data_IF_861616977197
#
_entry.id   IF_861616977197
#
_cell.length_a   1.000
_cell.length_b   1.000
_cell.length_c   1.000
_cell.angle_alpha   90.00
_cell.angle_beta   90.00
_cell.angle_gamma   90.00
#
_symmetry.space_group_name_H-M   'P 1'
#
loop_
_entity.id
_entity.type
_entity.pdbx_description
1 polymer ?
#
# COMPACT_ATOMS: atom_id res chain seq x y z
N UNK A 1 -29.33 0.07 -9.58
CA UNK A 1 -27.96 -0.05 -9.84
C UNK A 1 -27.26 -0.99 -8.55
N UNK A 2 -26.56 -2.33 -8.69
CA UNK A 2 -26.13 -2.97 -7.76
C UNK A 2 -24.66 -2.68 -7.28
N UNK A 3 -23.67 -3.06 -6.39
CA UNK A 3 -22.85 -2.34 -5.87
C UNK A 3 -21.96 -3.39 -6.82
N UNK A 4 -21.86 -4.12 -7.60
CA UNK A 4 -21.28 -4.75 -8.97
C UNK A 4 -20.97 -3.87 -10.10
N UNK A 5 -22.59 -3.23 -10.56
CA UNK A 5 -22.47 -2.25 -11.17
C UNK A 5 -21.67 -1.00 -10.95
N UNK A 6 -22.00 -0.56 -9.89
CA UNK A 6 -21.00 0.54 -9.49
C UNK A 6 -19.67 0.44 -9.56
N UNK A 7 -19.22 -0.40 -9.38
CA UNK A 7 -17.59 -1.09 -9.34
C UNK A 7 -17.00 -1.41 -10.87
N UNK A 8 -18.03 -1.95 -11.86
CA UNK A 8 -17.41 -2.52 -12.78
C UNK A 8 -18.33 -1.78 -13.96
N UNK A 9 -19.29 -1.06 -13.89
CA UNK A 9 -19.83 -0.06 -14.85
C UNK A 9 -20.94 -0.58 -15.03
N UNK A 10 -21.94 0.53 -15.75
CA UNK A 10 -22.96 -0.05 -16.36
C UNK A 10 -23.28 0.62 -17.63
N UNK A 11 -23.35 -0.39 -18.51
CA UNK A 11 -23.50 0.28 -19.90
C UNK A 11 -22.52 0.98 -20.58
N UNK A 12 -23.01 1.74 -22.06
CA UNK A 12 -21.81 2.78 -22.51
C UNK A 12 -21.63 4.03 -21.52
N UNK A 13 -22.67 4.42 -20.82
CA UNK A 13 -22.91 5.63 -19.81
C UNK A 13 -21.55 5.82 -19.04
N UNK A 14 -21.73 4.59 -18.25
CA UNK A 14 -20.81 4.70 -17.03
C UNK A 14 -19.84 2.94 -16.53
N UNK A 15 -18.70 4.38 -16.76
CA UNK A 15 -17.45 3.23 -16.95
C UNK A 15 -16.98 2.02 -15.52
N UNK A 16 -17.33 2.34 -14.50
CA UNK A 16 -17.12 2.32 -13.31
C UNK A 16 -15.65 2.40 -12.79
N UNK A 17 -15.63 2.23 -11.18
CA UNK A 17 -14.46 2.34 -10.33
C UNK A 17 -13.16 1.82 -10.89
N UNK A 18 -13.08 0.22 -11.28
CA UNK A 18 -12.31 -0.48 -11.49
C UNK A 18 -11.68 -0.36 -12.73
N UNK A 19 -12.22 0.12 -13.89
CA UNK A 19 -12.22 0.28 -15.25
C UNK A 19 -10.96 1.69 -14.73
N UNK A 20 -11.89 2.80 -14.27
CA UNK A 20 -11.25 4.06 -14.26
C UNK A 20 -9.81 3.83 -13.53
N UNK A 21 -9.90 3.03 -12.58
CA UNK A 21 -8.17 2.94 -11.60
C UNK A 21 -7.21 2.32 -12.74
N UNK A 22 -7.84 1.31 -13.50
CA UNK A 22 -6.50 0.35 -14.48
C UNK A 22 -6.65 1.60 -15.70
N UNK A 23 -7.44 2.45 -16.13
CA UNK A 23 -7.11 3.00 -17.20
C UNK A 23 -6.36 4.65 -16.33
N UNK A 24 -6.28 5.21 -15.48
CA UNK A 24 -5.16 5.93 -14.53
C UNK A 24 -3.86 4.79 -14.14
N UNK A 25 -3.61 3.99 -14.21
CA UNK A 25 -2.59 2.95 -14.15
C UNK A 25 -2.31 2.79 -15.51
N UNK A 26 -2.74 2.91 -16.80
CA UNK A 26 -2.10 2.83 -17.92
C UNK A 26 -1.65 3.99 -18.08
N UNK A 27 -2.23 5.30 -17.95
CA UNK A 27 -1.79 6.49 -17.99
C UNK A 27 -0.38 6.57 -17.95
N UNK A 28 -0.58 6.65 -16.21
CA UNK A 28 1.04 7.25 -15.66
C UNK A 28 1.73 5.68 -15.81
N UNK A 29 1.45 5.07 -16.99
CA UNK A 29 2.74 3.76 -17.36
C UNK A 29 3.42 3.60 -15.89
N UNK A 30 2.57 2.80 -14.87
CA UNK A 30 2.70 1.94 -14.02
C UNK A 30 4.18 1.17 -13.88
N UNK A 31 5.08 0.92 -13.24
CA UNK A 31 5.78 -0.27 -12.83
C UNK A 31 5.07 -1.79 -12.96
N UNK A 32 5.38 -2.65 -13.60
CA UNK A 32 4.76 -3.79 -13.83
C UNK A 32 4.44 -4.40 -12.38
N UNK A 33 5.25 -4.33 -11.13
CA UNK A 33 5.58 -5.07 -9.98
C UNK A 33 4.31 -4.14 -9.33
N UNK A 34 3.93 -3.13 -9.69
CA UNK A 34 3.24 -2.18 -8.65
C UNK A 34 1.83 -2.55 -9.32
N UNK A 35 1.76 -2.23 -10.50
CA UNK A 35 0.44 -2.78 -11.35
C UNK A 35 -0.20 -4.15 -10.95
N UNK A 36 0.24 -5.08 -10.96
CA UNK A 36 0.24 -6.53 -10.45
C UNK A 36 -0.37 -6.46 -8.89
N UNK A 37 0.50 -5.74 -8.03
CA UNK A 37 0.16 -5.65 -6.73
C UNK A 37 -1.10 -4.46 -6.53
N UNK A 38 -1.22 -3.75 -7.10
CA UNK A 38 -2.64 -3.02 -7.06
C UNK A 38 -3.74 -4.10 -8.03
N UNK A 39 -3.26 -4.82 -8.94
CA UNK A 39 -4.49 -5.46 -9.94
C UNK A 39 -4.69 -6.43 -8.70
N UNK A 40 -4.15 -7.20 -7.95
CA UNK A 40 -4.48 -7.96 -7.15
C UNK A 40 -5.61 -7.33 -5.97
N UNK A 41 -5.43 -6.09 -5.35
CA UNK A 41 -6.50 -5.27 -4.91
C UNK A 41 -7.20 -5.15 -5.09
N UNK A 42 -7.25 -4.69 -6.58
CA UNK A 42 -8.64 -4.70 -6.91
C UNK A 42 -9.31 -5.85 -7.56
N UNK A 43 -8.75 -6.66 -7.60
CA UNK A 43 -9.60 -8.26 -7.77
C UNK A 43 -10.45 -8.45 -6.67
N UNK A 44 -9.81 -8.33 -5.47
CA UNK A 44 -10.54 -8.50 -4.11
C UNK A 44 -11.88 -7.91 -3.97
N UNK A 45 -11.58 -6.50 -4.56
CA UNK A 45 -13.00 -5.70 -4.40
C UNK A 45 -13.94 -5.70 -5.10
N UNK A 46 -13.29 -6.21 -6.47
CA UNK A 46 -14.60 -7.32 -7.61
C UNK A 46 -15.24 -8.14 -7.43
N UNK A 47 -14.46 -9.36 -6.51
CA UNK A 47 -14.72 -10.38 -6.02
C UNK A 47 -15.94 -10.19 -5.20
N UNK A 48 -15.62 -8.95 -3.91
CA UNK A 48 -16.66 -9.14 -2.95
C UNK A 48 -17.59 -7.87 -3.33
N UNK A 49 -17.85 -7.12 -4.68
CA UNK A 49 -18.73 -6.37 -5.38
C UNK A 49 -20.00 -7.66 -5.47
N UNK A 50 -19.26 -8.55 -6.86
CA UNK A 50 -19.92 -9.50 -7.49
C UNK A 50 -20.45 -10.29 -6.19
N UNK A 51 -20.19 -10.83 -5.31
CA UNK A 51 -20.46 -11.75 -3.63
C UNK A 51 -19.63 -13.36 -4.26
N UNK A 52 -18.45 -12.68 -5.13
CA UNK A 52 -18.00 -14.41 -5.30
C UNK A 52 -17.27 -14.72 -4.08
N UNK A 53 -16.71 -13.32 -3.61
CA UNK A 53 -16.66 -13.44 -1.69
C UNK A 53 -17.05 -13.19 -0.92
N UNK A 54 -16.76 -13.69 0.41
CA UNK A 54 -17.72 -12.61 1.44
C UNK A 54 -16.96 -11.53 2.16
N UNK A 55 -18.22 -10.80 2.13
CA UNK A 55 -17.36 -9.44 3.07
C UNK A 55 -17.32 -9.68 5.03
N UNK A 56 -16.22 -9.10 5.36
CA UNK A 56 -16.08 -9.54 6.94
C UNK A 56 -17.33 -9.45 7.77
N UNK A 57 -18.26 -8.60 7.03
CA UNK A 57 -19.55 -8.57 7.64
C UNK A 57 -20.45 -10.35 8.09
N UNK A 58 -20.48 -10.18 6.30
CA UNK A 58 -21.14 -11.87 6.08
C UNK A 58 -20.57 -13.13 6.42
N UNK A 59 -18.93 -13.06 6.67
CA UNK A 59 -18.27 -14.33 7.08
C UNK A 59 -18.86 -14.31 8.69
N UNK A 60 -18.52 -13.03 9.33
CA UNK A 60 -18.57 -12.84 11.16
C UNK A 60 -19.79 -13.77 10.83
N UNK A 61 -20.84 -13.14 10.46
CA UNK A 61 -22.78 -13.41 10.58
C UNK A 61 -22.63 -15.24 10.40
N UNK A 62 -21.95 -15.47 9.04
CA UNK A 62 -22.13 -17.04 9.13
C UNK A 62 -21.42 -17.55 9.89
N UNK A 63 -20.06 -17.73 10.58
CA UNK A 63 -19.02 -18.20 11.48
C UNK A 63 -20.13 -17.98 12.79
N UNK A 64 -21.14 -17.16 13.60
CA UNK A 64 -21.71 -16.79 14.19
C UNK A 64 -23.04 -17.82 14.49
N UNK A 65 -23.63 -17.71 13.17
CA UNK A 65 -24.68 -18.32 12.96
C UNK A 65 -24.68 -20.50 12.84
N UNK A 66 -23.48 -20.34 12.68
CA UNK A 66 -22.80 -21.77 12.66
C UNK A 66 -22.25 -22.34 14.06
N UNK A 67 -22.25 -21.70 14.92
CA UNK A 67 -21.41 -21.85 16.84
C UNK A 67 -22.67 -22.93 16.92
N UNK A 68 -22.31 -24.06 17.71
CA UNK A 68 -23.59 -24.28 18.30
C UNK A 68 -23.70 -24.00 19.62
N UNK A 69 -22.86 -23.07 20.56
CA UNK A 69 -23.88 -22.48 21.29
C UNK A 69 -24.96 -21.30 20.79
N UNK A 70 -25.01 -21.06 19.49
CA UNK A 70 -25.72 -19.99 19.27
C UNK A 70 -27.22 -20.46 19.15
N UNK A 71 -27.78 -19.98 20.00
CA UNK A 71 -29.45 -20.28 20.07
C UNK A 71 -30.50 -19.09 19.26
N UNK A 72 -29.51 -18.64 18.43
CA UNK A 72 -30.85 -17.65 17.22
C UNK A 72 -31.28 -16.58 17.62
N UNK A 73 -30.84 -16.07 19.12
CA UNK A 73 -31.72 -15.29 20.03
C UNK A 73 -30.80 -13.62 19.48
N UNK A 74 -29.59 -13.42 18.64
CA UNK A 74 -29.28 -12.23 18.44
C UNK A 74 -28.33 -12.02 19.19
N UNK A 75 -28.03 -12.61 20.36
CA UNK A 75 -26.94 -12.80 21.18
C UNK A 75 -25.67 -13.38 20.98
N UNK A 76 -24.85 -12.85 21.20
CA UNK A 76 -23.50 -13.29 21.03
C UNK A 76 -23.05 -13.51 22.49
N UNK A 77 -22.92 -14.80 22.94
CA UNK A 77 -22.26 -14.87 24.02
C UNK A 77 -20.76 -14.50 24.28
N UNK A 78 -19.74 -14.84 25.47
CA UNK A 78 -18.62 -14.71 25.65
C UNK A 78 -17.54 -15.89 24.94
N UNK A 79 -18.21 -17.32 24.67
CA UNK A 79 -17.78 -17.86 24.18
C UNK A 79 -17.53 -17.94 22.86
N UNK A 80 -18.58 -17.96 22.26
CA UNK A 80 -18.99 -17.41 20.73
C UNK A 80 -17.84 -16.54 20.78
N UNK A 81 -17.60 -15.03 21.27
CA UNK A 81 -16.59 -14.41 20.88
C UNK A 81 -15.19 -14.53 21.13
N UNK A 82 -14.84 -15.35 22.09
CA UNK A 82 -13.85 -15.98 22.23
C UNK A 82 -13.33 -16.84 21.07
N UNK A 83 -14.11 -17.67 20.86
CA UNK A 83 -13.56 -18.29 19.46
C UNK A 83 -13.63 -17.87 18.62
N UNK A 84 -14.83 -17.05 18.20
CA UNK A 84 -14.67 -15.84 16.73
C UNK A 84 -13.29 -15.26 16.48
N UNK A 85 -13.36 -14.58 17.75
CA UNK A 85 -11.82 -14.01 17.85
C UNK A 85 -10.66 -14.74 17.46
N UNK A 86 -10.41 -15.91 18.33
CA UNK A 86 -8.75 -16.47 18.08
C UNK A 86 -9.11 -16.85 16.58
N UNK A 87 -10.17 -17.96 15.80
CA UNK A 87 -10.25 -17.74 14.51
C UNK A 87 -9.60 -17.23 13.58
N UNK A 88 -9.95 -15.70 14.25
CA UNK A 88 -9.56 -14.23 13.08
C UNK A 88 -8.30 -14.06 13.24
N UNK A 89 -7.54 -14.37 14.77
CA UNK A 89 -6.02 -14.10 14.81
C UNK A 89 -5.51 -15.73 14.39
N UNK A 90 -6.10 -16.74 14.32
CA UNK A 90 -5.31 -18.01 13.55
C UNK A 90 -5.53 -17.36 11.92
N UNK A 91 -6.44 -17.44 11.36
CA UNK A 91 -6.34 -16.35 9.72
C UNK A 91 -5.34 -15.33 9.80
N UNK A 92 -5.17 -14.28 10.97
CA UNK A 92 -4.63 -13.12 10.56
C UNK A 92 -2.77 -13.83 10.70
N UNK A 93 -2.86 -14.76 11.07
CA UNK A 93 -1.23 -15.38 11.78
C UNK A 93 -0.93 -16.16 10.67
N UNK A 94 -1.55 -16.60 9.56
CA UNK A 94 -1.24 -17.49 8.36
C UNK A 94 -1.64 -19.12 8.81
N UNK A 95 -2.16 -19.43 10.11
CA UNK A 95 -2.44 -20.79 10.52
C UNK A 95 -2.92 -21.41 9.67
N UNK A 96 -4.32 -20.62 9.40
CA UNK A 96 -5.62 -21.23 8.95
C UNK A 96 -6.12 -20.76 8.07
N UNK A 97 -5.90 -21.15 6.50
CA UNK A 97 -6.24 -20.53 5.40
C UNK A 97 -7.81 -20.72 5.19
N UNK A 98 -8.63 -19.13 4.85
CA UNK A 98 -9.83 -18.75 4.40
C UNK A 98 -10.28 -18.00 3.16
N UNK A 99 -9.93 -19.17 2.61
CA UNK A 99 -10.07 -19.05 0.73
C UNK A 99 -11.98 -18.44 1.07
N UNK A 100 -12.90 -18.87 2.00
CA UNK A 100 -13.89 -18.14 1.77
C UNK A 100 -14.64 -16.54 2.00
N UNK A 101 -13.02 -16.28 2.72
CA UNK A 101 -12.92 -14.55 2.86
C UNK A 101 -11.79 -14.16 2.25
N UNK A 102 -10.88 -14.52 1.83
CA UNK A 102 -9.57 -13.83 1.20
C UNK A 102 -10.06 -14.55 -0.30
N UNK A 103 -10.59 -15.47 -0.44
CA UNK A 103 -10.29 -15.60 -2.08
C UNK A 103 -9.35 -17.00 -2.40
N UNK A 104 -9.27 -18.26 -3.08
CA UNK A 104 -8.40 -18.89 -3.60
C UNK A 104 -7.35 -18.75 -3.70
N UNK A 105 -6.84 -17.19 -4.26
CA UNK A 105 -5.46 -16.87 -4.61
C UNK A 105 -4.68 -16.26 -3.64
N UNK A 106 -5.43 -16.09 -2.34
CA UNK A 106 -4.70 -15.30 -1.49
C UNK A 106 -4.39 -16.38 -0.22
N UNK A 107 -3.00 -16.73 -0.26
CA UNK A 107 -2.34 -17.23 0.12
C UNK A 107 -1.76 -16.15 1.82
N UNK A 108 -2.37 -15.79 3.34
CA UNK A 108 -1.26 -15.82 4.19
C UNK A 108 -0.08 -15.83 4.51
N UNK A 109 0.93 -15.45 4.46
CA UNK A 109 2.16 -16.35 5.15
C UNK A 109 2.62 -16.04 6.23
N UNK A 110 2.95 -17.27 6.87
CA UNK A 110 2.96 -17.27 8.23
C UNK A 110 3.67 -16.67 8.98
N UNK A 111 2.93 -15.80 9.89
CA UNK A 111 3.80 -14.52 10.73
C UNK A 111 4.74 -15.82 11.59
N UNK A 112 6.31 -14.90 11.39
CA UNK A 112 6.98 -15.93 12.12
C UNK A 112 7.32 -14.56 13.11
N UNK A 113 7.72 -15.11 14.41
CA UNK A 113 7.55 -14.02 15.06
C UNK A 113 9.94 -14.29 15.33
N UNK A 114 10.18 -14.84 15.25
CA UNK A 114 11.63 -15.20 15.11
C UNK A 114 12.49 -13.91 14.37
N UNK A 115 12.87 -13.42 14.61
CA UNK A 115 13.71 -12.35 13.65
C UNK A 115 12.73 -10.68 13.68
N UNK A 116 11.32 -11.15 14.65
CA UNK A 116 10.90 -10.13 13.90
C UNK A 116 11.15 -8.42 14.44
N UNK A 117 12.24 -8.75 15.50
CA UNK A 117 12.84 -7.09 16.03
C UNK A 117 14.24 -7.51 16.07
N UNK A 118 14.99 -8.81 15.50
CA UNK A 118 16.45 -8.78 15.65
C UNK A 118 17.32 -7.94 14.24
N UNK A 119 16.42 -7.26 13.43
CA UNK A 119 17.11 -6.07 13.14
C UNK A 119 17.25 -4.77 14.01
N UNK A 120 18.34 -4.73 14.81
CA UNK A 120 18.58 -3.90 16.05
C UNK A 120 18.68 -2.46 15.06
N UNK A 121 17.91 -1.70 14.93
CA UNK A 121 17.81 -0.27 14.18
C UNK A 121 18.80 0.53 14.87
N UNK A 122 20.05 0.92 13.75
CA UNK A 122 21.32 1.21 14.28
C UNK A 122 20.82 2.63 15.59
N UNK A 123 21.08 2.71 16.87
CA UNK A 123 20.92 4.08 17.46
C UNK A 123 22.21 5.34 17.02
N UNK A 124 22.56 4.52 16.03
CA UNK A 124 23.82 5.26 15.65
C UNK A 124 23.24 7.06 14.72
N UNK A 125 23.89 8.18 15.54
CA UNK A 125 23.46 9.00 14.80
C UNK A 125 24.01 9.04 13.58
N UNK A 126 23.24 9.21 12.63
CA UNK A 126 23.85 9.57 11.07
C UNK A 126 24.59 10.69 11.43
N UNK A 127 25.66 10.96 10.61
CA UNK A 127 25.99 12.66 10.72
C UNK A 127 25.49 13.39 9.08
N UNK A 128 25.75 14.21 9.22
CA UNK A 128 25.11 15.37 8.36
C UNK A 128 25.29 14.60 7.13
N UNK A 129 25.98 14.34 6.69
CA UNK A 129 26.64 14.82 5.32
C UNK A 129 25.83 12.62 4.73
N UNK A 130 25.83 11.84 5.67
CA UNK A 130 25.46 10.50 5.64
C UNK A 130 23.91 10.67 5.51
N UNK A 131 23.40 11.47 6.79
CA UNK A 131 21.85 11.96 6.37
C UNK A 131 21.53 12.32 4.86
N UNK A 132 21.95 13.60 4.66
CA UNK A 132 22.00 14.05 3.28
C UNK A 132 22.21 13.28 2.31
N UNK A 133 22.76 12.04 2.19
CA UNK A 133 22.92 10.65 1.17
C UNK A 133 21.75 9.82 1.07
N UNK A 134 21.05 9.43 2.53
CA UNK A 134 20.29 8.92 2.62
C UNK A 134 19.03 9.63 2.19
N UNK A 135 19.03 11.02 1.91
CA UNK A 135 17.70 11.62 1.95
C UNK A 135 17.36 11.82 0.54
N UNK A 136 19.08 12.07 -0.41
CA UNK A 136 19.14 12.48 -1.63
C UNK A 136 18.51 10.67 -2.20
N UNK A 137 18.83 9.96 -1.80
CA UNK A 137 18.71 7.90 -2.30
C UNK A 137 17.27 8.25 -2.11
N UNK A 138 16.33 8.59 -1.56
CA UNK A 138 14.58 8.74 -0.99
C UNK A 138 14.31 10.21 -2.23
N UNK A 139 15.06 11.17 -1.86
CA UNK A 139 14.75 12.09 -3.35
C UNK A 139 14.77 11.72 -4.72
N UNK A 140 15.79 10.71 -4.95
CA UNK A 140 15.79 10.28 -6.57
C UNK A 140 14.94 9.19 -6.67
N UNK A 141 13.78 8.68 -5.46
CA UNK A 141 12.59 7.79 -5.92
C UNK A 141 11.65 9.17 -5.76
N UNK A 142 11.64 10.00 -5.36
CA UNK A 142 10.52 11.05 -5.50
C UNK A 142 10.98 11.45 -6.83
N UNK A 143 12.16 11.97 -7.88
CA UNK A 143 12.10 12.26 -9.04
C UNK A 143 10.99 11.31 -9.63
N UNK A 144 11.51 9.86 -9.56
CA UNK A 144 10.40 8.51 -10.30
C UNK A 144 9.12 9.42 -9.82
N UNK A 145 8.78 9.74 -8.98
CA UNK A 145 7.31 10.13 -9.22
C UNK A 145 6.94 11.64 -9.50
N UNK A 146 8.24 13.03 -9.45
CA UNK A 146 7.94 14.06 -10.38
C UNK A 146 7.74 13.51 -12.38
N UNK A 147 8.35 12.48 -12.74
CA UNK A 147 8.49 12.46 -14.10
C UNK A 147 7.00 12.23 -14.83
N UNK A 148 6.16 11.45 -13.91
CA UNK A 148 4.89 10.83 -14.10
C UNK A 148 4.01 11.86 -13.66
N UNK A 149 4.09 12.59 -12.97
CA UNK A 149 3.24 14.13 -12.86
C UNK A 149 3.22 15.14 -13.94
N UNK A 150 4.01 15.24 -14.96
CA UNK A 150 4.36 16.52 -15.92
C UNK A 150 3.79 16.25 -17.37
N UNK A 151 3.22 15.18 -17.56
CA UNK A 151 2.17 15.29 -19.18
C UNK A 151 1.13 16.14 -19.57
N UNK A 152 1.55 17.39 -19.82
CA UNK A 152 -0.07 17.81 -20.79
C UNK A 152 -0.31 19.25 -19.92
N UNK A 153 0.18 20.73 -20.09
CA UNK A 153 -0.63 21.59 -20.51
C UNK A 153 0.43 22.32 -21.42
N UNK A 154 0.31 22.13 -22.51
CA UNK A 154 -0.02 23.20 -23.48
C UNK A 154 1.29 24.67 -23.85
N UNK A 155 1.66 24.04 -25.67
CA UNK A 155 2.00 25.22 -25.88
C UNK A 155 2.64 27.01 -25.70
N UNK A 156 3.53 27.84 -25.18
CA UNK A 156 3.12 29.36 -25.60
C UNK A 156 4.33 30.06 -24.98
N UNK A 157 4.63 30.15 -26.42
CA UNK A 157 6.35 30.72 -26.22
C UNK A 157 6.65 32.36 -26.18
N UNK A 158 7.96 32.67 -25.14
CA UNK A 158 8.74 33.60 -25.35
C UNK A 158 9.82 33.37 -25.04
N UNK A 159 11.09 34.16 -25.21
CA UNK A 159 12.50 33.98 -24.72
C UNK A 159 12.37 34.97 -23.44
N UNK A 160 14.01 34.33 -22.50
CA UNK A 160 14.05 35.23 -21.54
C UNK A 160 15.35 34.61 -21.01
N UNK A 161 16.37 35.39 -21.26
CA UNK A 161 17.80 34.80 -20.72
C UNK A 161 18.49 35.19 -19.16
N UNK A 162 18.71 34.19 -18.58
CA UNK A 162 18.50 34.45 -16.83
C UNK A 162 20.27 33.51 -16.79
N UNK A 163 20.96 33.85 -16.28
CA UNK A 163 22.25 33.13 -16.19
C UNK A 163 21.73 33.09 -14.46
N UNK A 164 22.22 32.09 -13.94
CA UNK A 164 22.48 32.05 -12.78
C UNK A 164 23.71 31.16 -12.27
N UNK A 165 25.13 31.34 -12.05
CA UNK A 165 25.82 30.68 -11.54
C UNK A 165 26.11 29.90 -10.57
N UNK A 166 26.95 28.57 -10.68
CA UNK A 166 27.56 28.17 -9.35
C UNK A 166 28.75 28.40 -9.02
N UNK A 167 28.95 29.38 -7.68
CA UNK A 167 30.36 29.72 -7.45
C UNK A 167 31.05 28.50 -6.78
N UNK A 168 32.58 28.47 -6.85
CA UNK A 168 32.98 27.38 -6.32
C UNK A 168 33.55 28.37 -4.64
N UNK A 169 33.37 27.70 -3.67
CA UNK A 169 33.75 27.72 -2.76
C UNK A 169 35.58 26.99 -2.74
N UNK A 170 36.24 27.57 -2.46
CA UNK A 170 37.87 27.23 -2.57
C UNK A 170 37.71 27.70 -1.21
N UNK A 171 37.98 27.07 0.07
CA UNK A 171 38.77 27.65 1.14
C UNK A 171 40.11 26.89 1.53
N UNK A 172 41.19 27.32 1.26
CA UNK A 172 42.54 27.01 1.90
C UNK A 172 42.80 28.56 2.71
N UNK A 173 43.22 27.57 3.78
CA UNK A 173 43.54 28.44 4.93
C UNK A 173 44.61 27.88 6.00
N UNK A 174 45.54 28.58 5.80
CA UNK A 174 47.25 27.78 6.32
C UNK A 174 47.34 27.65 7.49
N UNK A 175 48.00 26.91 8.25
CA UNK A 175 48.79 26.94 9.52
C UNK A 175 49.05 28.06 10.43
N UNK A 176 49.07 27.94 11.96
CA UNK A 176 49.83 28.52 12.92
C UNK A 176 50.21 27.43 13.97
N UNK A 177 51.45 27.43 14.10
CA UNK A 177 51.76 26.51 15.57
C UNK A 177 51.87 28.10 16.67
N UNK A 178 51.71 26.83 17.62
CA UNK A 178 52.46 27.48 18.88
C UNK A 178 52.76 25.97 19.85
N UNK A 179 54.19 26.33 20.47
CA UNK A 179 54.15 25.00 20.94
C UNK A 179 54.33 25.57 22.75
N UNK A 180 53.62 24.57 23.46
CA UNK A 180 54.98 24.14 24.75
C UNK A 180 54.04 23.85 25.81
#
# INVERSE_FOLDING_TARGET
MTLAEIMMGKGSYYPGLIPLCYAYLDYIQCDIHTRTKVGRYLELVRRRATGEVLTTAAYIRAYVLAHPEYKRDSVVSQPIAVDLLRHCHDIGMGLVPCPTLLGKDVVVERVNPKNAYDARLSSTRLLSSERACVIARYFKRESFLRRHGSSDVGEGGLGGSGSFGWGALSESGSSLQASR
#
